data_IF_908874958580
#
_entry.id   IF_908874958580
#
_cell.length_a   1.000
_cell.length_b   1.000
_cell.length_c   1.000
_cell.angle_alpha   90.00
_cell.angle_beta   90.00
_cell.angle_gamma   90.00
#
_symmetry.space_group_name_H-M   'P 1'
#
loop_
_entity.id
_entity.type
_entity.pdbx_description
1 polymer ?
#
# COMPACT_ATOMS: atom_id res chain seq x y z
N UNK A 1 8.64 -21.61 45.10
CA UNK A 1 7.45 -21.15 43.94
C UNK A 1 7.88 -20.00 43.39
N UNK A 2 9.61 -19.82 43.19
CA UNK A 2 10.08 -18.71 42.60
C UNK A 2 10.60 -18.82 41.27
N UNK A 3 10.93 -20.54 40.88
CA UNK A 3 11.38 -20.63 39.51
C UNK A 3 10.46 -21.04 38.55
N UNK A 4 9.51 -21.27 38.75
CA UNK A 4 7.96 -21.23 37.51
C UNK A 4 8.02 -20.25 36.93
N UNK A 5 8.11 -18.72 37.61
CA UNK A 5 7.23 -17.81 37.24
C UNK A 5 8.42 -17.04 35.80
N UNK A 6 9.40 -17.59 35.83
CA UNK A 6 10.49 -16.56 34.97
C UNK A 6 10.33 -17.33 33.90
N UNK A 7 9.76 -18.63 33.47
CA UNK A 7 9.82 -19.66 32.12
C UNK A 7 8.68 -19.28 31.36
N UNK A 8 7.55 -18.45 31.86
CA UNK A 8 6.27 -17.85 30.94
C UNK A 8 6.99 -16.79 30.26
N UNK A 9 7.91 -15.86 30.29
CA UNK A 9 8.17 -14.48 29.77
C UNK A 9 8.92 -15.00 28.95
N UNK A 10 9.56 -15.81 28.04
CA UNK A 10 10.35 -15.88 27.13
C UNK A 10 9.38 -16.41 25.98
N UNK A 11 7.84 -16.76 25.88
CA UNK A 11 7.66 -17.24 24.75
C UNK A 11 6.78 -16.07 23.84
N UNK A 12 6.73 -14.81 24.65
CA UNK A 12 6.04 -13.55 24.57
C UNK A 12 6.87 -12.36 23.26
N UNK A 13 8.03 -13.26 22.75
CA UNK A 13 9.25 -12.61 22.21
C UNK A 13 9.13 -12.69 21.26
N UNK A 14 8.65 -13.91 20.39
CA UNK A 14 8.31 -14.58 19.22
C UNK A 14 7.78 -14.33 18.27
N UNK A 15 6.41 -13.18 18.81
CA UNK A 15 5.65 -13.08 17.35
C UNK A 15 6.01 -12.20 16.89
N UNK A 16 6.96 -12.06 16.28
CA UNK A 16 6.79 -11.37 14.95
C UNK A 16 6.46 -11.47 13.61
N UNK A 17 5.29 -11.39 13.84
CA UNK A 17 4.80 -11.92 11.96
C UNK A 17 5.23 -10.92 11.19
N UNK A 18 6.46 -12.01 10.64
CA UNK A 18 6.65 -11.25 9.11
C UNK A 18 5.83 -11.40 8.04
N UNK A 19 4.74 -10.12 7.96
CA UNK A 19 3.60 -10.10 6.61
C UNK A 19 4.53 -10.12 5.52
N UNK A 20 4.25 -11.19 4.78
CA UNK A 20 5.06 -11.34 3.49
C UNK A 20 4.91 -10.11 2.44
N UNK A 21 5.78 -9.10 2.76
CA UNK A 21 6.19 -8.22 1.84
C UNK A 21 6.25 -8.82 0.15
N UNK A 22 5.10 -9.09 -0.43
CA UNK A 22 5.25 -8.95 -1.79
C UNK A 22 5.92 -8.48 -2.91
N UNK A 23 6.65 -8.51 -3.39
CA UNK A 23 7.56 -7.21 -4.05
C UNK A 23 6.95 -7.02 -4.98
N UNK A 24 6.06 -5.83 -5.02
CA UNK A 24 5.71 -5.21 -6.47
C UNK A 24 6.17 -5.79 -7.85
N UNK A 25 6.03 -6.71 -8.68
CA UNK A 25 6.71 -6.52 -9.78
C UNK A 25 6.69 -6.04 -10.61
N UNK A 26 7.12 -5.21 -11.10
CA UNK A 26 7.27 -4.06 -12.33
C UNK A 26 6.31 -4.81 -13.25
N UNK A 27 5.00 -4.76 -12.90
CA UNK A 27 4.31 -4.72 -14.20
C UNK A 27 4.31 -3.46 -14.65
N UNK A 28 4.45 -3.34 -15.94
CA UNK A 28 4.47 -1.89 -16.86
C UNK A 28 3.34 -1.17 -16.11
N UNK A 29 3.51 -0.65 -15.53
CA UNK A 29 2.59 0.11 -14.86
C UNK A 29 2.05 1.47 -15.50
N UNK A 30 1.32 1.94 -16.82
CA UNK A 30 1.65 3.66 -17.02
C UNK A 30 1.63 4.44 -15.85
N UNK A 31 2.59 5.14 -15.98
CA UNK A 31 2.65 6.05 -14.73
C UNK A 31 1.48 6.84 -15.76
N UNK A 32 0.31 6.78 -14.92
CA UNK A 32 -0.47 8.03 -15.79
C UNK A 32 -0.30 9.54 -15.52
N UNK A 33 0.28 10.25 -15.86
CA UNK A 33 1.23 11.55 -15.98
C UNK A 33 -0.27 12.56 -15.92
N UNK A 34 -0.46 12.99 -14.64
CA UNK A 34 -1.40 14.11 -14.70
C UNK A 34 -1.24 15.67 -14.75
N UNK A 35 0.18 16.18 -15.01
CA UNK A 35 0.80 17.64 -14.97
C UNK A 35 2.31 17.17 -15.21
N UNK A 36 2.86 18.19 -15.40
CA UNK A 36 4.15 18.47 -15.15
C UNK A 36 4.77 18.14 -14.25
N UNK A 37 5.83 16.72 -14.14
CA UNK A 37 6.52 15.44 -13.20
C UNK A 37 5.38 15.15 -12.49
N UNK A 38 4.52 15.30 -12.25
CA UNK A 38 3.04 14.66 -11.41
C UNK A 38 2.78 12.99 -12.05
N UNK A 39 3.01 12.56 -11.21
CA UNK A 39 2.61 10.60 -11.66
C UNK A 39 1.74 10.30 -10.55
N UNK A 40 1.00 9.44 -10.68
CA UNK A 40 0.44 8.41 -9.70
C UNK A 40 1.05 6.89 -10.38
N UNK A 41 2.00 6.87 -9.31
CA UNK A 41 2.97 5.46 -9.05
C UNK A 41 1.88 4.48 -8.06
N UNK A 42 1.78 3.35 -8.14
CA UNK A 42 1.17 2.50 -7.94
C UNK A 42 1.75 1.85 -6.28
N UNK A 43 1.32 1.96 -5.24
CA UNK A 43 2.09 1.66 -3.73
C UNK A 43 1.43 0.00 -3.75
N UNK A 44 0.52 -0.73 -4.18
CA UNK A 44 0.29 -2.20 -4.00
C UNK A 44 -1.18 -2.19 -4.17
N UNK A 45 -1.77 -3.26 -3.35
CA UNK A 45 -3.20 -3.53 -3.82
C UNK A 45 -4.11 -3.56 -2.13
N UNK A 46 -4.78 -3.11 -2.19
CA UNK A 46 -5.82 -2.99 -0.61
C UNK A 46 -5.94 -4.20 -0.02
N UNK A 47 -6.74 -4.50 1.02
CA UNK A 47 -6.90 -5.97 1.18
C UNK A 47 -8.25 -6.93 -0.08
N UNK A 48 -9.01 -5.31 -0.40
CA UNK A 48 -10.19 -6.31 -1.35
C UNK A 48 -9.39 -6.22 -3.07
N UNK A 49 -8.47 -5.88 -2.95
CA UNK A 49 -7.72 -6.13 -3.96
C UNK A 49 -7.26 -4.75 -5.07
N UNK A 50 -8.16 -3.38 -4.87
CA UNK A 50 -7.85 -2.45 -5.47
C UNK A 50 -6.44 -1.94 -5.64
N UNK A 51 -6.22 -1.85 -7.41
CA UNK A 51 -4.82 -0.47 -7.08
C UNK A 51 -5.12 0.59 -6.25
N UNK A 52 -3.92 0.54 -5.21
CA UNK A 52 -3.72 1.85 -4.88
C UNK A 52 -2.73 2.98 -5.29
N UNK A 53 -2.53 3.76 -5.33
CA UNK A 53 -1.46 4.85 -5.84
C UNK A 53 -1.38 5.65 -5.24
N UNK A 54 0.19 6.18 -4.98
CA UNK A 54 0.41 7.89 -4.59
C UNK A 54 0.59 8.97 -5.41
N UNK A 55 0.63 9.97 -5.35
CA UNK A 55 1.22 11.39 -6.11
C UNK A 55 2.71 11.31 -6.26
N UNK A 56 3.29 11.06 -6.98
CA UNK A 56 4.71 11.40 -7.25
C UNK A 56 5.34 12.71 -8.02
N UNK A 57 5.83 13.82 -7.52
CA UNK A 57 6.48 14.97 -7.90
C UNK A 57 8.21 15.25 -7.99
N UNK A 58 8.49 15.38 -8.53
CA UNK A 58 10.34 15.73 -8.37
C UNK A 58 10.66 17.18 -7.91
N UNK A 59 9.54 18.02 -8.29
CA UNK A 59 9.65 19.23 -7.86
C UNK A 59 8.82 19.78 -7.29
N UNK A 60 7.91 19.52 -6.95
CA UNK A 60 6.73 19.86 -6.08
C UNK A 60 6.44 18.67 -4.74
N UNK A 61 6.28 19.63 -3.46
CA UNK A 61 5.63 18.67 -2.65
C UNK A 61 4.03 17.72 -2.65
N UNK A 62 4.11 16.73 -2.67
CA UNK A 62 2.69 15.96 -3.12
C UNK A 62 1.97 15.66 -1.42
N UNK A 63 0.79 15.86 -1.80
CA UNK A 63 0.20 15.30 -0.08
C UNK A 63 -0.13 13.21 -0.74
N UNK A 64 0.30 12.79 0.57
CA UNK A 64 0.19 12.02 1.07
C UNK A 64 -1.01 11.15 1.22
N UNK A 65 -1.57 10.72 0.22
CA UNK A 65 -3.18 10.51 -0.13
C UNK A 65 -3.28 8.83 -0.51
N UNK A 66 -3.65 8.18 -0.72
CA UNK A 66 -4.34 6.22 -1.05
C UNK A 66 -5.16 7.42 -2.07
N UNK A 67 -4.82 7.17 -3.18
CA UNK A 67 -6.04 7.23 -4.60
C UNK A 67 -5.95 5.31 -5.40
N UNK A 68 -7.41 5.82 -5.93
CA UNK A 68 -7.90 3.99 -6.51
C UNK A 68 -7.74 4.72 -8.03
N UNK A 69 -7.69 3.37 -8.76
CA UNK A 69 -8.14 3.77 -9.86
C UNK A 69 -9.36 2.72 -10.39
N UNK A 70 -10.50 3.12 -11.20
CA UNK A 70 -11.29 2.73 -11.09
C UNK A 70 -11.21 1.57 -12.95
N UNK A 71 -12.27 0.91 -13.20
CA UNK A 71 -12.51 -0.23 -14.10
C UNK A 71 -12.13 0.65 -15.71
N UNK A 72 -12.84 1.84 -15.06
CA UNK A 72 -12.90 2.94 -16.39
C UNK A 72 -11.59 3.98 -16.48
N UNK A 73 -10.27 3.27 -15.70
CA UNK A 73 -9.19 4.08 -15.65
C UNK A 73 -9.23 5.31 -15.10
N UNK A 74 -10.55 5.76 -14.35
CA UNK A 74 -10.17 7.34 -13.21
C UNK A 74 -9.62 7.05 -12.19
N UNK A 75 -9.02 8.11 -11.52
CA UNK A 75 -8.81 8.38 -10.22
C UNK A 75 -9.32 9.11 -9.52
N UNK A 76 -9.67 8.30 -8.20
CA UNK A 76 -10.20 9.01 -7.46
C UNK A 76 -9.86 8.61 -5.34
N UNK A 77 -9.89 9.73 -4.67
CA UNK A 77 -9.14 9.27 -3.37
C UNK A 77 -10.75 8.33 -2.61
N UNK A 78 -12.26 8.25 -3.22
CA UNK A 78 -13.27 7.56 -2.87
C UNK A 78 -12.66 6.15 -2.95
N UNK A 79 -12.78 5.12 -2.43
CA UNK A 79 -12.64 3.70 -2.77
C UNK A 79 -14.17 3.86 -3.15
N UNK A 80 -14.66 3.37 -4.48
CA UNK A 80 -15.52 3.73 -5.08
C UNK A 80 -16.05 1.91 -5.59
N UNK A 81 -15.96 0.35 -4.52
CA UNK A 81 -16.14 -0.06 -4.80
C UNK A 81 -16.26 -1.32 -5.99
N UNK A 82 -17.72 -0.57 -6.77
CA UNK A 82 -17.82 -1.23 -7.78
C UNK A 82 -16.78 -1.51 -9.31
N UNK A 83 -15.60 -1.10 -9.37
CA UNK A 83 -14.43 -0.71 -10.20
C UNK A 83 -13.34 -0.90 -9.42
N UNK A 84 -13.03 -1.41 -8.84
CA UNK A 84 -11.88 -2.04 -8.87
C UNK A 84 -11.33 -3.40 -9.63
N UNK A 85 -10.09 -3.07 -10.60
CA UNK A 85 -10.14 -3.60 -11.55
C UNK A 85 -9.75 -5.26 -11.16
#
# INVERSE_FOLDING_TARGET
MKKLFLMVISILLFGCESENYQPIEKTQQSNNKIKSDLYYVPIGRDDDGCMMYQAKSESMMTMQAIIYQNGLGKFSMSRDKPNCL
#
